data_IF_650625718176
#
_entry.id   IF_650625718176
#
_cell.length_a   1.000
_cell.length_b   1.000
_cell.length_c   1.000
_cell.angle_alpha   90.00
_cell.angle_beta   90.00
_cell.angle_gamma   90.00
#
_symmetry.space_group_name_H-M   'P 1'
#
loop_
_entity.id
_entity.type
_entity.pdbx_description
1 polymer ?
#
# COMPACT_ATOMS: atom_id res chain seq x y z
N UNK A 1 -38.52 72.02 24.30
CA UNK A 1 -37.69 71.91 25.90
C UNK A 1 -38.88 70.30 26.09
N UNK A 2 -38.28 69.26 25.60
CA UNK A 2 -38.78 67.68 25.94
C UNK A 2 -37.34 67.16 26.47
N UNK A 3 -37.51 66.47 27.33
CA UNK A 3 -36.77 65.83 27.80
C UNK A 3 -37.03 64.39 27.20
N UNK A 4 -36.37 63.56 27.42
CA UNK A 4 -35.45 62.03 28.41
C UNK A 4 -35.29 61.28 26.93
N UNK A 5 -33.92 61.31 27.54
CA UNK A 5 -33.05 59.81 27.42
C UNK A 5 -33.52 58.68 28.64
N UNK A 6 -33.32 57.35 28.12
CA UNK A 6 -33.06 56.41 28.86
C UNK A 6 -33.63 55.35 28.00
N UNK A 7 -33.27 54.08 27.25
CA UNK A 7 -31.49 53.78 28.18
C UNK A 7 -31.33 52.44 27.28
N UNK A 8 -30.41 51.25 27.64
CA UNK A 8 -30.28 49.87 26.77
C UNK A 8 -29.40 49.95 25.31
N UNK A 9 -28.75 48.92 25.46
CA UNK A 9 -27.47 47.88 25.72
C UNK A 9 -26.96 47.96 24.45
N UNK A 10 -25.61 47.28 25.06
CA UNK A 10 -24.72 46.22 24.24
C UNK A 10 -24.78 46.01 23.09
N UNK A 11 -23.06 45.75 22.91
CA UNK A 11 -22.21 45.07 22.51
C UNK A 11 -20.58 45.49 21.92
N UNK A 12 -19.37 44.99 22.52
CA UNK A 12 -18.35 45.14 22.12
C UNK A 12 -17.74 44.72 21.20
N UNK A 13 -17.49 45.23 19.75
CA UNK A 13 -17.19 44.56 18.83
C UNK A 13 -15.75 44.41 18.34
N UNK A 14 -15.03 43.21 19.13
CA UNK A 14 -13.90 42.84 19.13
C UNK A 14 -13.78 41.41 18.94
N UNK A 15 -13.31 41.06 17.85
CA UNK A 15 -12.90 39.40 17.48
C UNK A 15 -13.02 39.00 16.07
N UNK A 16 -11.91 38.85 15.31
CA UNK A 16 -11.17 38.22 14.46
C UNK A 16 -12.11 37.19 13.64
N UNK A 17 -12.29 38.13 12.34
CA UNK A 17 -12.69 37.03 11.13
C UNK A 17 -11.31 36.67 9.82
N UNK A 18 -10.51 35.54 11.41
CA UNK A 18 -9.79 34.54 10.19
C UNK A 18 -10.05 32.96 10.77
N UNK A 19 -10.92 32.13 10.32
CA UNK A 19 -10.65 30.85 10.09
C UNK A 19 -11.50 30.51 9.20
N UNK A 20 -10.91 30.27 8.23
CA UNK A 20 -11.34 29.40 6.88
C UNK A 20 -10.22 28.69 7.12
N UNK A 21 -10.14 27.61 7.74
CA UNK A 21 -9.41 26.59 8.08
C UNK A 21 -9.96 25.49 6.95
N UNK A 22 -9.13 25.59 5.79
CA UNK A 22 -9.30 24.63 4.58
C UNK A 22 -8.99 23.24 4.84
N UNK A 23 -10.41 22.71 5.63
CA UNK A 23 -10.93 20.97 5.22
C UNK A 23 -10.95 20.35 4.16
N UNK A 24 -9.94 21.48 2.96
CA UNK A 24 -10.20 20.46 1.48
C UNK A 24 -8.78 19.92 1.68
N UNK A 25 -9.49 18.41 1.12
CA UNK A 25 -8.14 17.64 0.87
C UNK A 25 -7.34 17.96 -0.33
N UNK A 26 -6.13 17.83 -0.24
CA UNK A 26 -5.06 18.56 -1.18
C UNK A 26 -5.32 17.64 -2.40
N UNK A 27 -4.73 18.40 -3.63
CA UNK A 27 -4.46 17.90 -4.50
C UNK A 27 -3.96 17.06 -4.88
N UNK A 28 -2.74 16.38 -4.14
CA UNK A 28 -2.33 15.24 -3.91
C UNK A 28 -3.19 14.25 -3.68
N UNK A 29 -3.95 14.10 -2.71
CA UNK A 29 -5.12 13.51 -1.92
C UNK A 29 -6.28 13.04 -3.26
N UNK A 30 -6.86 14.22 -3.62
CA UNK A 30 -7.65 13.95 -4.47
C UNK A 30 -7.06 13.26 -5.85
N UNK A 31 -5.74 12.91 -6.34
CA UNK A 31 -5.28 12.12 -6.95
C UNK A 31 -4.85 11.22 -6.77
N UNK A 32 -4.34 10.89 -5.38
CA UNK A 32 -4.15 9.41 -5.02
C UNK A 32 -5.53 8.59 -5.14
N UNK A 33 -6.91 9.21 -5.02
CA UNK A 33 -8.35 8.69 -4.28
C UNK A 33 -8.95 8.68 -5.66
N UNK A 34 -8.58 9.38 -6.99
CA UNK A 34 -8.86 10.06 -8.63
C UNK A 34 -8.42 8.21 -8.61
N UNK A 35 -6.95 8.09 -8.71
CA UNK A 35 -5.96 6.99 -8.82
C UNK A 35 -5.82 5.82 -7.84
N UNK A 36 -6.73 5.70 -7.54
CA UNK A 36 -7.13 3.92 -6.70
C UNK A 36 -7.36 3.19 -8.05
N UNK A 37 -6.19 2.86 -8.73
CA UNK A 37 -6.27 1.27 -9.00
C UNK A 37 -7.24 0.47 -7.74
N UNK A 38 -8.23 0.17 -8.73
CA UNK A 38 -8.81 -1.15 -7.01
C UNK A 38 -7.98 -2.16 -7.36
N UNK A 39 -7.10 -2.12 -6.37
CA UNK A 39 -5.78 -2.82 -5.71
C UNK A 39 -6.48 -3.91 -4.37
N UNK A 40 -5.49 -4.41 -4.75
CA UNK A 40 -6.13 -5.85 -3.60
C UNK A 40 -6.18 -5.54 -2.15
N UNK A 41 -5.09 -4.75 -1.86
CA UNK A 41 -4.77 -3.89 -0.62
C UNK A 41 -5.05 -2.27 -0.54
N UNK A 42 -5.09 -2.14 0.88
CA UNK A 42 -5.06 -0.69 0.75
C UNK A 42 -3.65 -0.03 0.91
N UNK A 43 -3.76 1.13 0.35
CA UNK A 43 -2.36 2.30 0.80
C UNK A 43 -1.71 2.12 1.70
N UNK A 44 -2.69 2.05 2.96
CA UNK A 44 -2.29 1.62 4.49
C UNK A 44 -1.28 0.29 4.62
N UNK A 45 -2.40 -0.62 4.12
CA UNK A 45 -1.72 -2.17 4.04
C UNK A 45 -0.51 -2.62 3.46
N UNK A 46 -0.15 -1.87 2.01
CA UNK A 46 0.63 -1.96 1.35
C UNK A 46 2.18 -1.55 2.05
N UNK A 47 1.68 -0.41 2.63
CA UNK A 47 3.08 0.64 3.19
C UNK A 47 3.31 -0.30 4.51
N UNK A 48 2.48 -0.91 5.27
CA UNK A 48 2.86 -2.02 6.64
C UNK A 48 3.43 -3.58 5.87
N UNK A 49 2.96 -3.91 4.70
CA UNK A 49 3.60 -5.23 4.18
C UNK A 49 5.08 -4.95 4.03
N UNK A 50 5.38 -3.39 3.23
CA UNK A 50 6.29 -2.88 2.37
C UNK A 50 7.53 -2.58 3.40
N UNK A 51 7.24 -2.47 5.21
CA UNK A 51 8.04 -2.12 5.72
C UNK A 51 8.28 -3.37 6.30
N UNK A 52 7.42 -4.50 6.61
CA UNK A 52 7.63 -6.03 6.91
C UNK A 52 8.45 -6.22 6.09
N UNK A 53 8.42 -6.67 5.00
CA UNK A 53 9.29 -7.00 3.77
C UNK A 53 10.65 -6.40 4.20
N UNK A 54 10.76 -5.17 4.08
CA UNK A 54 12.09 -4.67 4.22
C UNK A 54 12.82 -5.09 5.39
N UNK A 55 12.54 -4.80 6.43
CA UNK A 55 13.01 -5.49 7.95
C UNK A 55 13.20 -7.02 7.83
N UNK A 56 12.18 -8.00 7.19
CA UNK A 56 12.75 -9.31 6.51
C UNK A 56 13.80 -9.54 5.58
N UNK A 57 14.08 -8.84 5.06
CA UNK A 57 14.82 -8.90 3.84
C UNK A 57 16.29 -8.27 4.27
N UNK A 58 16.31 -6.98 5.35
CA UNK A 58 17.44 -6.97 5.98
C UNK A 58 18.02 -8.65 6.87
N UNK A 59 17.36 -8.93 7.44
CA UNK A 59 17.24 -10.16 8.10
C UNK A 59 18.12 -11.04 7.14
N UNK A 60 18.27 -11.39 6.13
CA UNK A 60 18.66 -11.97 5.05
C UNK A 60 19.89 -12.29 5.07
N UNK A 61 20.94 -10.68 5.63
CA UNK A 61 22.48 -10.04 5.19
C UNK A 61 22.41 -10.46 3.71
N UNK A 62 21.92 -9.66 3.29
CA UNK A 62 22.41 -9.97 1.49
C UNK A 62 23.42 -8.29 1.52
N UNK A 63 24.53 -9.21 0.46
CA UNK A 63 25.26 -7.81 -0.15
C UNK A 63 24.67 -6.89 -0.50
N UNK A 64 25.45 -5.70 -1.30
CA UNK A 64 24.98 -4.62 -1.44
C UNK A 64 24.19 -4.99 -3.44
N UNK A 65 25.52 -5.69 -3.94
CA UNK A 65 25.02 -5.82 -5.12
C UNK A 65 24.07 -7.55 -5.50
N UNK A 66 23.83 -7.95 -4.18
CA UNK A 66 22.63 -9.37 -4.18
C UNK A 66 21.39 -8.62 -3.81
N UNK A 67 21.56 -7.45 -3.04
CA UNK A 67 20.15 -6.73 -2.58
C UNK A 67 19.51 -5.81 -3.73
N UNK A 68 20.33 -5.11 -4.50
CA UNK A 68 20.12 -4.49 -5.53
C UNK A 68 19.10 -5.36 -6.85
N UNK A 69 19.80 -6.49 -6.91
CA UNK A 69 19.64 -7.40 -7.82
C UNK A 69 18.06 -8.63 -7.48
N UNK A 70 18.15 -8.70 -6.23
CA UNK A 70 17.05 -9.32 -5.54
C UNK A 70 15.86 -8.24 -5.37
N UNK A 71 16.12 -7.00 -5.11
CA UNK A 71 15.05 -6.12 -4.88
C UNK A 71 14.21 -5.75 -6.32
N UNK A 72 14.98 -5.76 -7.15
CA UNK A 72 14.66 -5.55 -8.48
C UNK A 72 13.49 -6.43 -8.97
N UNK A 73 14.09 -8.25 -9.28
CA UNK A 73 13.12 -9.02 -9.45
C UNK A 73 11.61 -9.10 -8.58
N UNK A 74 12.19 -8.79 -7.10
CA UNK A 74 10.97 -8.78 -5.99
C UNK A 74 10.24 -8.38 -6.22
N UNK A 75 10.34 -6.60 -6.35
CA UNK A 75 9.51 -5.60 -7.12
C UNK A 75 8.79 -5.12 -8.08
N UNK A 76 9.78 -6.19 -9.17
CA UNK A 76 9.37 -6.04 -10.69
C UNK A 76 7.87 -7.72 -10.39
N UNK A 77 8.23 -8.51 -9.78
CA UNK A 77 6.81 -9.49 -9.66
C UNK A 77 5.71 -8.97 -8.92
N UNK A 78 6.64 -8.56 -7.52
CA UNK A 78 5.13 -7.61 -6.62
C UNK A 78 4.15 -6.98 -7.75
N UNK A 79 4.87 -5.87 -8.56
CA UNK A 79 3.98 -5.31 -9.78
C UNK A 79 3.37 -6.02 -9.99
N UNK A 80 3.90 -7.03 -10.73
CA UNK A 80 2.77 -8.19 -12.00
C UNK A 80 1.92 -8.59 -11.02
N UNK A 81 1.77 -8.79 -10.17
CA UNK A 81 0.69 -9.56 -8.67
C UNK A 81 -0.29 -8.42 -8.30
N UNK A 82 0.09 -6.78 -8.19
CA UNK A 82 -0.88 -5.92 -8.11
C UNK A 82 -1.58 -5.39 -9.29
N UNK A 83 -1.34 -5.61 -10.46
CA UNK A 83 -2.18 -5.61 -11.63
C UNK A 83 -2.84 -7.11 -12.34
N UNK A 84 -2.71 -7.92 -11.57
CA UNK A 84 -3.64 -9.12 -11.80
C UNK A 84 -5.22 -8.68 -11.71
N UNK A 85 -6.17 -7.88 -10.89
CA UNK A 85 -7.21 -7.11 -10.86
C UNK A 85 -7.44 -5.98 -11.52
N UNK A 86 -6.53 -5.51 -12.55
CA UNK A 86 -6.67 -4.88 -12.97
C UNK A 86 -7.73 -4.41 -14.05
N UNK A 87 -9.01 -3.21 -14.31
CA UNK A 87 -10.40 -3.71 -14.96
C UNK A 87 -9.96 -4.48 -16.34
N UNK A 88 -9.05 -4.00 -16.86
CA UNK A 88 -8.66 -4.28 -18.34
C UNK A 88 -8.18 -5.59 -18.89
N UNK A 89 -7.92 -6.38 -17.86
CA UNK A 89 -7.49 -7.84 -18.19
C UNK A 89 -8.29 -8.69 -18.40
N UNK A 90 -9.86 -8.33 -17.48
CA UNK A 90 -11.20 -9.24 -17.23
C UNK A 90 -10.80 -10.98 -17.05
N UNK A 91 -9.69 -11.25 -15.92
CA UNK A 91 -9.49 -12.37 -15.28
C UNK A 91 -10.56 -12.52 -14.09
N UNK A 92 -11.49 -13.64 -14.57
CA UNK A 92 -11.94 -14.61 -13.54
C UNK A 92 -11.27 -14.56 -11.96
N UNK A 93 -11.79 -14.93 -10.50
CA UNK A 93 -11.16 -15.26 -9.59
C UNK A 93 -10.30 -16.24 -9.70
N UNK A 94 -10.82 -17.34 -10.43
CA UNK A 94 -9.52 -18.69 -10.33
C UNK A 94 -8.51 -18.44 -11.08
N UNK A 95 -8.56 -17.44 -12.37
CA UNK A 95 -7.39 -17.19 -13.58
C UNK A 95 -6.31 -16.18 -12.27
N UNK A 96 -7.03 -15.38 -11.87
CA UNK A 96 -6.14 -14.47 -10.57
C UNK A 96 -5.57 -15.39 -9.61
N UNK A 97 -5.65 -16.22 -9.17
CA UNK A 97 -5.35 -17.24 -8.48
C UNK A 97 -4.12 -17.63 -9.34
N UNK A 98 -4.46 -18.90 -9.98
CA UNK A 98 -3.57 -19.39 -10.85
C UNK A 98 -2.21 -18.46 -11.65
N UNK A 99 -2.81 -17.40 -11.68
CA UNK A 99 -1.46 -16.12 -12.27
C UNK A 99 -0.57 -15.78 -11.17
N UNK A 100 -1.29 -16.06 -10.17
CA UNK A 100 -0.68 -15.23 -8.91
C UNK A 100 0.71 -16.41 -8.75
N UNK A 101 0.14 -17.50 -8.27
CA UNK A 101 0.93 -18.82 -8.09
C UNK A 101 1.91 -18.46 -9.12
N UNK A 102 1.76 -18.68 -10.60
CA UNK A 102 2.97 -18.90 -11.78
C UNK A 102 4.26 -17.60 -11.49
N UNK A 103 3.37 -16.08 -10.84
CA UNK A 103 4.40 -15.37 -10.58
C UNK A 103 5.52 -15.42 -9.20
N UNK A 104 4.54 -16.12 -8.37
CA UNK A 104 5.09 -16.66 -7.40
C UNK A 104 6.71 -17.29 -8.19
N UNK A 105 6.12 -18.50 -8.31
CA UNK A 105 6.86 -19.64 -8.58
C UNK A 105 8.06 -19.15 -9.28
N UNK A 106 7.74 -18.36 -10.38
CA UNK A 106 8.95 -17.72 -11.21
C UNK A 106 9.95 -16.65 -10.57
N UNK A 107 9.04 -15.82 -9.85
CA UNK A 107 10.24 -14.95 -8.58
C UNK A 107 11.01 -15.72 -7.79
N UNK A 108 10.38 -16.69 -6.94
CA UNK A 108 10.91 -18.34 -6.45
C UNK A 108 12.07 -18.45 -6.91
N UNK A 109 12.15 -19.02 -8.41
CA UNK A 109 13.14 -19.22 -9.41
C UNK A 109 14.15 -18.51 -9.76
N UNK A 110 13.67 -16.90 -10.09
CA UNK A 110 14.66 -15.63 -10.16
C UNK A 110 15.80 -15.92 -9.23
N UNK A 111 15.01 -15.53 -7.70
CA UNK A 111 15.86 -15.60 -6.93
C UNK A 111 16.93 -16.33 -6.45
N UNK A 112 16.73 -17.44 -6.77
CA UNK A 112 17.02 -18.48 -6.03
C UNK A 112 18.57 -18.45 -7.32
N UNK A 113 18.59 -18.03 -8.19
CA UNK A 113 20.07 -17.99 -9.04
C UNK A 113 20.95 -16.99 -8.46
N UNK A 114 20.13 -16.43 -7.41
CA UNK A 114 21.40 -14.92 -6.73
C UNK A 114 21.57 -15.49 -5.65
N UNK A 115 20.68 -16.06 -4.47
CA UNK A 115 20.80 -16.25 -3.44
C UNK A 115 21.58 -17.22 -3.06
N UNK A 116 22.27 -17.31 -1.44
CA UNK A 116 22.78 -18.48 -1.28
C UNK A 116 21.64 -19.66 -0.63
N UNK A 117 21.59 -20.97 -0.37
CA UNK A 117 20.41 -21.92 0.05
C UNK A 117 19.71 -21.53 1.34
N UNK A 118 20.49 -20.50 2.35
CA UNK A 118 19.86 -20.38 3.70
C UNK A 118 18.83 -19.15 3.25
N UNK A 119 19.69 -18.27 2.34
CA UNK A 119 18.84 -16.62 2.03
C UNK A 119 17.68 -16.97 1.23
N UNK A 120 17.95 -18.24 0.65
CA UNK A 120 16.77 -18.44 -0.19
C UNK A 120 15.20 -19.04 0.65
N UNK A 121 15.71 -19.83 1.68
CA UNK A 121 15.09 -20.76 2.76
C UNK A 121 14.06 -19.65 3.13
N UNK A 122 14.79 -18.18 3.85
CA UNK A 122 14.19 -17.07 4.27
C UNK A 122 13.81 -16.13 3.30
N UNK A 123 13.44 -16.88 1.88
CA UNK A 123 12.94 -15.87 1.05
C UNK A 123 11.44 -16.74 0.92
N UNK A 124 11.58 -17.50 1.28
CA UNK A 124 10.41 -18.92 0.87
C UNK A 124 9.47 -18.66 2.01
N UNK A 125 10.06 -18.45 3.04
CA UNK A 125 9.39 -18.28 4.21
C UNK A 125 8.61 -17.13 4.54
N UNK A 126 9.52 -15.69 4.12
CA UNK A 126 9.03 -14.37 4.26
C UNK A 126 8.14 -14.28 3.15
N UNK A 127 8.00 -14.75 1.63
CA UNK A 127 7.24 -14.99 0.94
C UNK A 127 5.71 -15.93 0.73
N UNK A 128 6.27 -16.65 1.72
CA UNK A 128 4.94 -17.67 1.97
C UNK A 128 3.62 -16.90 2.99
N UNK A 129 4.34 -16.14 3.78
CA UNK A 129 3.40 -15.39 4.68
C UNK A 129 2.59 -13.97 4.14
N UNK A 130 3.36 -13.66 2.59
CA UNK A 130 2.67 -12.67 1.77
C UNK A 130 1.57 -13.28 0.76
N UNK A 131 2.01 -14.57 0.29
CA UNK A 131 1.02 -15.64 -0.25
C UNK A 131 -0.07 -15.93 0.38
N UNK A 132 0.06 -16.12 2.07
CA UNK A 132 -0.97 -16.43 2.60
C UNK A 132 -2.32 -15.69 2.88
N UNK A 133 -1.66 -14.09 2.90
CA UNK A 133 -2.42 -13.12 3.42
C UNK A 133 -3.28 -12.58 2.14
N UNK A 134 -2.54 -13.09 1.22
CA UNK A 134 -3.28 -13.00 -0.67
C UNK A 134 -3.84 -13.57 -0.32
N UNK A 135 -3.66 -15.09 -0.43
CA UNK A 135 -4.82 -16.54 -0.02
C UNK A 135 -5.99 -15.64 0.91
N UNK A 136 -6.11 -15.66 1.89
CA UNK A 136 -6.54 -14.94 3.31
C UNK A 136 -7.49 -13.91 2.12
N UNK A 137 -7.44 -13.03 1.72
CA UNK A 137 -7.74 -11.64 1.40
C UNK A 137 -9.05 -12.33 0.43
N UNK A 138 -8.59 -12.78 -1.04
CA UNK A 138 -9.23 -13.41 -1.76
C UNK A 138 -10.32 -14.32 -1.54
N UNK A 139 -10.01 -14.93 -0.13
CA UNK A 139 -10.29 -16.68 0.07
C UNK A 139 -10.77 -17.87 -0.85
N UNK A 140 -9.31 -18.17 -1.06
CA UNK A 140 -9.34 -18.73 -1.74
C UNK A 140 -8.49 -19.97 -1.00
N UNK A 141 -8.74 -21.87 -1.35
CA UNK A 141 -8.19 -22.44 -0.61
C UNK A 141 -6.45 -22.48 -0.55
N UNK A 142 -5.53 -22.55 0.55
CA UNK A 142 -4.86 -23.25 0.29
C UNK A 142 -4.23 -24.56 -0.31
N UNK A 143 -3.68 -25.03 -1.36
CA UNK A 143 -3.17 -25.86 -2.29
C UNK A 143 -2.32 -27.04 -1.11
#
# INVERSE_FOLDING_TARGET
MKYKFNSLIFVFFFGTLFTLGQNGKSEKQLRREAAKVDTVYTVEERARMGRWLYDRVNEMGLSDTVREQYDAIVFSHIFDMTRLNDKDKDYTDAEIQIKFDEIVDKMNLEVKAILTTEQYINHLENFAEIERSVYKKFNWREN
#
